data_IF_247636730714
#
_entry.id   IF_247636730714
#
_cell.length_a   1.000
_cell.length_b   1.000
_cell.length_c   1.000
_cell.angle_alpha   90.00
_cell.angle_beta   90.00
_cell.angle_gamma   90.00
#
_symmetry.space_group_name_H-M   'P 1'
#
loop_
_entity.id
_entity.type
_entity.pdbx_description
1 polymer ?
#
# COMPACT_ATOMS: atom_id res chain seq x y z
N UNK A 1 9.79 26.81 -33.98
CA UNK A 1 9.26 27.48 -33.07
C UNK A 1 10.42 27.45 -31.98
N UNK A 2 10.83 28.94 -31.27
CA UNK A 2 11.72 28.92 -29.87
C UNK A 2 10.98 28.59 -28.90
N UNK A 3 11.92 26.84 -28.62
CA UNK A 3 11.78 26.61 -27.41
C UNK A 3 12.75 27.57 -26.30
N UNK A 4 11.68 27.85 -25.09
CA UNK A 4 12.40 28.62 -24.01
C UNK A 4 13.29 27.48 -22.53
N UNK A 5 14.32 27.91 -22.01
CA UNK A 5 14.06 27.40 -21.35
C UNK A 5 14.30 28.04 -19.23
N UNK A 6 13.46 27.34 -18.49
CA UNK A 6 13.91 28.57 -17.23
C UNK A 6 14.54 27.60 -16.34
N UNK A 7 15.40 28.07 -15.25
CA UNK A 7 15.79 27.57 -14.47
C UNK A 7 15.31 28.10 -12.95
N UNK A 8 14.82 27.25 -12.26
CA UNK A 8 14.60 27.96 -11.36
C UNK A 8 15.33 26.98 -10.03
N UNK A 9 16.02 28.01 -9.05
CA UNK A 9 16.57 26.89 -7.94
C UNK A 9 15.94 27.05 -6.75
N UNK A 10 16.24 26.14 -5.77
CA UNK A 10 15.08 26.20 -4.80
C UNK A 10 16.35 25.58 -3.47
N UNK A 11 16.19 26.06 -2.65
CA UNK A 11 16.52 25.43 -1.31
C UNK A 11 17.67 24.07 -1.51
N UNK A 12 16.24 23.38 -1.73
CA UNK A 12 16.80 21.87 -2.28
C UNK A 12 16.99 21.20 -3.24
N UNK A 13 16.23 21.78 -4.38
CA UNK A 13 16.99 21.58 -6.05
C UNK A 13 16.73 22.46 -7.02
N UNK A 14 17.38 22.09 -8.19
CA UNK A 14 17.53 22.90 -9.15
C UNK A 14 16.77 21.92 -9.90
N UNK A 15 15.49 22.87 -10.73
CA UNK A 15 14.46 22.52 -11.21
C UNK A 15 14.51 23.47 -12.66
N UNK A 16 14.21 22.69 -14.23
CA UNK A 16 15.10 23.03 -15.39
C UNK A 16 13.62 22.71 -16.15
N UNK A 17 12.98 23.70 -16.57
CA UNK A 17 11.38 23.90 -17.67
C UNK A 17 12.25 24.00 -18.53
N UNK A 18 11.72 23.10 -19.61
CA UNK A 18 12.07 23.15 -21.20
C UNK A 18 10.94 22.75 -21.63
N UNK A 19 10.07 24.11 -22.81
CA UNK A 19 9.08 23.87 -23.71
C UNK A 19 8.66 24.77 -24.58
N UNK A 20 7.49 24.46 -25.15
CA UNK A 20 6.79 25.83 -26.05
C UNK A 20 6.20 26.98 -24.88
N UNK A 21 6.21 28.40 -24.83
CA UNK A 21 6.00 29.14 -23.56
C UNK A 21 4.19 28.78 -23.46
N UNK A 22 3.63 27.97 -24.25
CA UNK A 22 2.32 27.38 -24.17
C UNK A 22 2.34 26.03 -23.41
N UNK A 23 3.75 25.20 -23.21
CA UNK A 23 4.20 24.03 -22.21
C UNK A 23 4.57 24.25 -21.40
N UNK A 24 4.82 25.82 -20.80
CA UNK A 24 5.85 26.28 -19.48
C UNK A 24 4.67 27.11 -18.51
N UNK A 25 3.02 27.04 -18.89
CA UNK A 25 2.69 27.79 -17.63
C UNK A 25 1.96 26.43 -17.03
N UNK A 26 2.00 26.65 -15.44
CA UNK A 26 1.57 26.24 -14.08
C UNK A 26 0.45 25.36 -14.47
N UNK A 27 -0.47 25.13 -15.23
CA UNK A 27 -1.48 24.70 -15.49
C UNK A 27 -0.85 23.18 -16.37
N UNK A 28 -0.29 23.36 -17.49
CA UNK A 28 -0.10 22.80 -18.26
C UNK A 28 1.71 21.72 -18.76
N UNK A 29 2.42 22.32 -17.80
CA UNK A 29 3.70 21.87 -17.67
C UNK A 29 3.83 20.44 -16.84
N UNK A 30 4.69 19.43 -17.77
CA UNK A 30 4.45 18.32 -17.27
C UNK A 30 5.92 17.97 -17.13
N UNK A 31 6.73 17.57 -16.13
CA UNK A 31 8.02 17.97 -16.09
C UNK A 31 8.64 16.19 -16.68
N UNK A 32 9.93 16.44 -17.20
CA UNK A 32 10.35 15.40 -18.23
C UNK A 32 10.88 14.30 -17.65
N UNK A 33 11.88 15.11 -16.25
CA UNK A 33 12.26 14.16 -15.13
C UNK A 33 11.74 13.74 -14.12
N UNK A 34 10.30 13.70 -14.08
CA UNK A 34 9.58 12.84 -12.87
C UNK A 34 10.04 11.80 -12.70
N UNK A 35 11.02 11.09 -14.07
CA UNK A 35 11.66 9.59 -13.37
C UNK A 35 12.86 9.87 -12.34
N UNK A 36 13.57 10.72 -12.23
CA UNK A 36 14.24 11.12 -11.56
C UNK A 36 14.45 11.85 -10.47
N UNK A 37 13.45 11.67 -10.19
CA UNK A 37 13.10 12.53 -8.37
C UNK A 37 13.30 11.90 -7.39
N UNK A 38 13.74 11.96 -6.32
CA UNK A 38 13.47 11.14 -5.00
C UNK A 38 12.42 10.72 -4.54
N UNK A 39 12.30 9.80 -4.02
CA UNK A 39 11.30 8.54 -3.40
C UNK A 39 10.12 9.74 -2.64
N UNK A 40 10.81 10.69 -1.92
CA UNK A 40 10.28 11.85 -0.62
C UNK A 40 9.62 13.11 -1.54
N UNK A 41 9.77 13.04 -2.82
CA UNK A 41 8.71 14.00 -3.66
C UNK A 41 7.44 13.31 -4.28
N UNK A 42 7.53 11.92 -4.10
CA UNK A 42 6.08 11.36 -4.56
C UNK A 42 5.15 11.50 -3.74
N UNK A 43 3.76 11.41 -3.95
CA UNK A 43 2.58 11.34 -3.54
C UNK A 43 3.04 10.55 -1.96
N UNK A 44 3.25 9.12 -2.03
CA UNK A 44 3.18 7.94 -0.70
C UNK A 44 4.86 8.07 -0.44
N UNK A 45 5.36 8.79 -0.60
CA UNK A 45 7.25 8.82 -0.05
C UNK A 45 7.51 6.95 -0.76
N UNK A 46 6.59 6.75 -1.73
CA UNK A 46 7.30 5.47 -2.25
C UNK A 46 8.29 5.60 -3.33
N UNK A 47 9.24 4.47 -3.21
CA UNK A 47 10.10 3.82 -4.71
C UNK A 47 9.06 3.91 -5.81
N UNK A 48 9.46 4.75 -6.60
CA UNK A 48 8.88 4.80 -8.20
C UNK A 48 8.84 3.19 -8.79
N UNK A 49 7.50 2.46 -9.06
CA UNK A 49 7.39 1.23 -9.97
C UNK A 49 8.45 1.45 -11.25
N UNK A 50 9.28 0.53 -11.77
CA UNK A 50 9.29 0.47 -13.04
C UNK A 50 8.08 -0.37 -13.66
N UNK A 51 7.45 0.69 -14.63
CA UNK A 51 6.30 0.09 -15.27
C UNK A 51 7.29 0.10 -16.38
N UNK A 52 7.20 -1.23 -16.74
CA UNK A 52 7.73 -1.99 -17.52
C UNK A 52 7.57 -1.87 -19.02
N UNK A 53 7.08 -0.83 -18.94
CA UNK A 53 6.69 -0.33 -19.99
C UNK A 53 6.63 1.22 -19.80
N UNK A 54 8.01 1.88 -20.23
CA UNK A 54 7.79 2.85 -20.86
C UNK A 54 6.64 3.27 -21.89
N UNK A 55 5.97 4.02 -21.85
CA UNK A 55 4.76 3.37 -22.80
C UNK A 55 4.82 4.96 -23.79
N UNK A 56 5.60 4.55 -25.12
CA UNK A 56 5.25 5.16 -26.06
C UNK A 56 3.66 5.50 -26.43
N UNK A 57 3.56 6.87 -27.35
CA UNK A 57 1.93 7.23 -27.38
C UNK A 57 1.59 6.38 -28.43
N UNK A 58 2.24 5.27 -29.12
CA UNK A 58 1.87 4.15 -29.77
C UNK A 58 1.05 2.94 -29.34
N UNK A 59 2.13 2.73 -27.99
CA UNK A 59 1.58 1.13 -27.13
C UNK A 59 0.51 1.88 -26.27
N UNK A 60 0.65 2.90 -25.78
CA UNK A 60 -0.64 3.20 -25.27
C UNK A 60 -2.11 3.22 -26.31
N UNK A 61 -1.97 3.66 -27.43
CA UNK A 61 -3.21 3.80 -27.96
C UNK A 61 -3.06 2.68 -28.79
N UNK A 62 -2.36 1.36 -29.34
CA UNK A 62 -2.41 0.48 -29.62
C UNK A 62 -2.37 -1.01 -28.88
N UNK A 63 -1.79 -0.82 -27.81
CA UNK A 63 -1.61 -2.23 -26.65
C UNK A 63 -2.97 -2.21 -25.98
N UNK A 64 -3.79 -1.67 -26.28
CA UNK A 64 -5.08 -2.07 -25.13
C UNK A 64 -5.50 -3.78 -24.93
N UNK A 65 -5.69 -3.77 -23.95
CA UNK A 65 -6.35 -4.84 -23.89
C UNK A 65 -7.90 -5.44 -24.38
N UNK A 66 -7.80 -6.22 -25.01
CA UNK A 66 -8.85 -6.30 -25.81
C UNK A 66 -9.54 -7.35 -24.35
N UNK A 67 -9.93 -8.00 -23.81
CA UNK A 67 -10.06 -8.55 -22.70
C UNK A 67 -11.42 -7.76 -21.77
N UNK A 68 -13.08 -8.72 -21.99
CA UNK A 68 -14.22 -7.87 -21.48
C UNK A 68 -14.08 -8.29 -19.53
N UNK A 69 -14.02 -7.18 -18.64
CA UNK A 69 -14.11 -7.33 -17.64
C UNK A 69 -15.85 -7.47 -17.04
N UNK A 70 -16.80 -8.26 -17.04
CA UNK A 70 -18.01 -7.91 -16.46
C UNK A 70 -17.52 -7.62 -14.98
N UNK A 71 -16.67 -7.38 -13.77
CA UNK A 71 -17.09 -6.83 -12.69
C UNK A 71 -16.40 -5.20 -12.88
N UNK A 72 -16.45 -4.64 -13.90
CA UNK A 72 -16.32 -3.54 -14.10
C UNK A 72 -17.60 -2.82 -14.12
N UNK A 73 -17.77 -1.38 -13.77
CA UNK A 73 -19.07 -1.25 -14.28
C UNK A 73 -19.17 -0.46 -15.48
N UNK A 74 -18.10 0.20 -15.93
CA UNK A 74 -17.55 0.82 -17.29
C UNK A 74 -15.82 0.45 -17.73
N UNK A 75 -15.88 0.17 -19.01
CA UNK A 75 -14.63 -0.41 -19.38
C UNK A 75 -13.12 0.49 -19.54
N UNK A 76 -13.43 1.90 -19.61
CA UNK A 76 -12.30 2.88 -19.16
C UNK A 76 -12.44 3.00 -17.84
N UNK A 77 -12.89 2.83 -17.04
CA UNK A 77 -12.30 2.64 -15.27
C UNK A 77 -11.67 1.42 -15.30
N UNK A 78 -10.80 1.10 -15.56
CA UNK A 78 -9.78 -0.13 -14.54
C UNK A 78 -9.63 -0.43 -13.80
N UNK A 79 -9.49 0.45 -12.91
CA UNK A 79 -9.11 0.77 -11.61
C UNK A 79 -10.61 1.48 -10.33
N UNK A 80 -11.51 1.29 -11.02
CA UNK A 80 -12.80 1.34 -9.93
C UNK A 80 -12.68 0.94 -9.01
N UNK A 81 -13.10 1.81 -8.10
CA UNK A 81 -13.02 0.85 -6.85
C UNK A 81 -11.68 0.67 -6.25
N UNK A 82 -10.54 1.13 -6.68
CA UNK A 82 -9.23 0.64 -6.44
C UNK A 82 -8.88 -0.59 -6.49
N UNK A 83 -8.87 -1.03 -7.17
CA UNK A 83 -8.80 -2.47 -8.12
C UNK A 83 -7.44 -2.26 -8.94
N UNK A 84 -6.72 -3.20 -8.51
CA UNK A 84 -5.35 -3.36 -9.05
C UNK A 84 -4.38 -2.79 -8.81
N UNK A 85 -4.73 -1.63 -7.59
CA UNK A 85 -3.98 -0.48 -6.38
C UNK A 85 -3.53 -1.43 -5.57
N UNK A 86 -2.36 -1.51 -5.08
CA UNK A 86 -1.62 -1.68 -3.75
C UNK A 86 -1.67 -0.45 -3.17
N UNK A 87 -2.65 -0.03 -2.72
CA UNK A 87 -2.58 1.86 -1.69
C UNK A 87 -2.23 1.85 -0.75
N UNK A 88 -2.81 0.46 0.13
CA UNK A 88 -2.69 -0.09 1.45
C UNK A 88 -1.29 0.00 1.29
N UNK A 89 -0.02 -0.93 0.50
CA UNK A 89 1.12 -0.90 0.97
C UNK A 89 1.68 -0.12 0.11
N UNK A 90 1.69 1.11 -0.28
CA UNK A 90 2.19 1.98 -0.66
C UNK A 90 2.49 3.26 -0.11
N UNK A 91 0.61 2.94 0.76
CA UNK A 91 1.17 4.28 2.19
C UNK A 91 1.46 3.75 3.71
N UNK A 92 1.95 2.25 3.42
CA UNK A 92 2.54 1.88 4.53
C UNK A 92 4.45 2.80 4.77
N UNK A 93 4.40 2.92 3.46
CA UNK A 93 6.39 3.88 3.88
C UNK A 93 6.27 5.00 4.36
N UNK A 94 5.19 5.85 4.69
CA UNK A 94 4.88 6.91 4.84
C UNK A 94 4.73 6.62 6.80
N UNK A 95 5.57 7.58 7.64
CA UNK A 95 5.54 7.57 9.21
C UNK A 95 4.42 7.72 9.79
N UNK A 96 3.42 8.74 8.92
CA UNK A 96 2.13 8.80 9.30
C UNK A 96 1.45 9.13 8.14
N UNK A 97 0.39 8.02 7.86
CA UNK A 97 -0.23 7.32 6.91
C UNK A 97 -1.51 9.18 6.37
N UNK A 98 -1.27 9.40 5.17
CA UNK A 98 -2.00 10.42 4.76
C UNK A 98 -3.52 10.13 4.13
N UNK A 99 -3.89 9.44 5.56
CA UNK A 99 -5.69 9.32 4.96
C UNK A 99 -6.04 8.62 3.96
N UNK A 100 -6.11 7.09 4.02
CA UNK A 100 -7.17 6.09 3.77
C UNK A 100 -7.08 4.89 4.48
N UNK A 101 -5.65 4.54 5.12
CA UNK A 101 -5.68 3.18 5.58
C UNK A 101 -6.29 2.94 6.59
N UNK A 102 -6.96 2.32 7.04
CA UNK A 102 -7.37 1.76 8.31
C UNK A 102 -6.95 1.38 9.42
N UNK A 103 -5.38 1.59 9.62
CA UNK A 103 -4.98 1.57 10.28
C UNK A 103 -5.55 2.30 11.82
N UNK A 104 -5.97 3.39 12.01
CA UNK A 104 -6.68 3.82 12.93
C UNK A 104 -7.93 3.10 13.08
N UNK A 105 -7.59 2.34 14.29
CA UNK A 105 -8.51 1.25 15.04
C UNK A 105 -8.35 0.08 14.32
N UNK A 106 -7.20 -0.38 13.89
CA UNK A 106 -7.03 -1.83 13.51
C UNK A 106 -6.19 -2.65 14.96
N UNK A 107 -6.69 -3.90 14.79
CA UNK A 107 -5.71 -4.24 16.06
C UNK A 107 -4.34 -4.45 15.76
N UNK A 108 -3.37 -3.77 16.70
CA UNK A 108 -2.21 -3.76 16.34
C UNK A 108 -1.93 -5.28 16.01
N UNK A 109 -0.49 -5.39 15.39
CA UNK A 109 0.02 -6.96 15.01
C UNK A 109 0.71 -7.36 16.46
N UNK A 110 1.34 -5.95 17.16
CA UNK A 110 1.86 -6.24 18.26
C UNK A 110 0.85 -5.90 19.38
N UNK A 111 0.26 -7.21 20.02
CA UNK A 111 -0.36 -6.96 21.40
C UNK A 111 0.62 -5.54 22.54
N UNK A 112 0.07 -4.41 22.46
CA UNK A 112 0.78 -3.06 23.09
C UNK A 112 0.24 -3.74 24.99
N UNK A 113 -0.99 -3.81 24.72
CA UNK A 113 -1.42 -5.10 26.09
C UNK A 113 -1.81 -6.15 25.17
N UNK A 114 -1.38 -7.07 26.43
CA UNK A 114 -1.57 -8.17 26.81
C UNK A 114 -2.91 -8.80 26.97
N UNK A 115 -3.93 -9.46 25.84
CA UNK A 115 -4.91 -9.84 25.99
C UNK A 115 -5.26 -10.43 27.61
N UNK A 116 -5.83 -10.00 28.37
CA UNK A 116 -6.28 -10.09 29.66
C UNK A 116 -6.86 -11.73 30.05
N UNK A 117 -6.82 -12.34 30.68
CA UNK A 117 -7.15 -13.83 30.05
C UNK A 117 -8.04 -14.12 31.30
N UNK A 118 -8.81 -12.80 32.01
CA UNK A 118 -10.14 -13.05 32.94
C UNK A 118 -11.17 -13.58 32.15
N UNK A 119 -11.55 -13.86 31.00
CA UNK A 119 -12.38 -14.49 30.14
C UNK A 119 -12.54 -15.55 29.59
N UNK A 120 -11.25 -15.82 29.42
CA UNK A 120 -10.42 -17.22 28.99
C UNK A 120 -11.59 -18.25 28.96
N UNK A 121 -11.92 -19.31 27.84
CA UNK A 121 -12.55 -20.65 27.74
C UNK A 121 -11.01 -21.77 28.59
N UNK A 122 -11.70 -21.98 29.76
CA UNK A 122 -10.56 -23.29 30.41
C UNK A 122 -11.51 -24.60 30.13
N UNK A 123 -10.58 -25.51 29.69
CA UNK A 123 -10.64 -26.78 29.29
C UNK A 123 -10.35 -27.47 30.62
N UNK A 124 -11.32 -27.06 31.52
CA UNK A 124 -12.16 -28.36 32.40
C UNK A 124 -12.28 -29.49 32.76
N UNK A 125 -12.91 -29.96 31.54
CA UNK A 125 -12.92 -31.50 31.49
C UNK A 125 -11.63 -32.43 31.22
N UNK A 126 -11.17 -31.84 30.45
CA UNK A 126 -9.48 -32.05 29.43
C UNK A 126 -8.88 -32.00 31.26
N UNK A 127 -8.52 -31.27 32.00
CA UNK A 127 -7.96 -31.52 32.76
C UNK A 127 -8.00 -32.03 34.00
N UNK A 128 -9.97 -32.22 34.04
CA UNK A 128 -9.74 -32.73 35.27
C UNK A 128 -10.32 -34.14 35.31
N UNK A 129 -10.96 -34.42 34.60
CA UNK A 129 -11.90 -35.59 34.22
C UNK A 129 -10.18 -36.60 33.59
N UNK A 130 -9.75 -36.34 32.87
CA UNK A 130 -8.60 -37.49 32.10
C UNK A 130 -7.35 -37.29 32.72
N UNK A 131 -6.72 -38.47 33.18
CA UNK A 131 -5.60 -38.73 33.57
C UNK A 131 -4.32 -38.53 32.43
N UNK A 132 -3.21 -38.03 33.17
CA UNK A 132 -2.06 -38.59 31.98
C UNK A 132 -1.36 -39.73 31.79
N UNK A 133 -2.04 -40.52 32.81
CA UNK A 133 -1.23 -41.70 33.34
C UNK A 133 -2.58 -42.70 33.52
N UNK A 134 -2.82 -43.50 33.33
CA UNK A 134 -3.94 -44.89 33.25
C UNK A 134 -3.30 -45.62 34.91
N UNK A 135 -2.60 -45.29 35.31
CA UNK A 135 -2.55 -45.46 36.96
C UNK A 135 -3.84 -45.88 37.71
N UNK A 136 -4.43 -47.16 37.60
CA UNK A 136 -5.55 -47.10 38.67
C UNK A 136 -5.39 -46.65 40.12
N UNK A 137 -5.96 -46.17 40.47
CA UNK A 137 -5.96 -45.91 42.35
C UNK A 137 -6.25 -47.02 42.49
N UNK A 138 -6.14 -48.43 43.25
CA UNK A 138 -6.13 -48.75 44.08
C UNK A 138 -7.03 -48.22 45.27
N UNK A 139 -8.26 -48.79 45.59
CA UNK A 139 -8.60 -48.21 47.04
C UNK A 139 -7.90 -48.08 48.11
N UNK A 140 -6.96 -48.82 48.47
CA UNK A 140 -6.17 -49.25 49.35
C UNK A 140 -5.35 -48.26 49.76
N UNK A 141 -5.60 -46.89 50.72
CA UNK A 141 -4.53 -46.25 51.39
C UNK A 141 -5.11 -45.79 52.38
N UNK A 142 -5.11 -45.99 53.62
CA UNK A 142 -5.30 -45.00 54.55
C UNK A 142 -4.43 -44.43 54.79
N UNK A 143 -4.72 -43.16 54.86
CA UNK A 143 -3.80 -42.04 55.81
C UNK A 143 -3.14 -42.35 57.10
#
# INVERSE_FOLDING_TARGET
EMSKELTFVTDTDVFVLRGRPCELSAFSFIPAKIRNLPQERTYFNSARKEHHIIGSRYNRQFAQAEDYNNKIHRDDREHAKSRGLTVYVEETQKDVPSLSSSVYGHRLNRHIDHPDRKHVRVGHVKSEFFRRNGVTLTSDIKL
#
